data_IF_581118259058
#
_entry.id   IF_581118259058
#
_cell.length_a   1.000
_cell.length_b   1.000
_cell.length_c   1.000
_cell.angle_alpha   90.00
_cell.angle_beta   90.00
_cell.angle_gamma   90.00
#
_symmetry.space_group_name_H-M   'P 1'
#
loop_
_entity.id
_entity.type
_entity.pdbx_description
1 polymer ?
#
# COMPACT_ATOMS: atom_id res chain seq x y z
N UNK A 1 3.84 13.01 -6.82
CA UNK A 1 3.65 11.79 -7.81
C UNK A 1 2.16 11.85 -8.25
N UNK A 2 1.91 12.27 -9.77
CA UNK A 2 0.25 11.70 -9.56
C UNK A 2 -0.38 11.13 -9.01
N UNK A 3 -1.26 11.57 -8.20
CA UNK A 3 -2.39 10.18 -7.29
C UNK A 3 -2.90 9.42 -8.17
N UNK A 4 -3.51 9.26 -9.45
CA UNK A 4 -4.28 8.49 -10.41
C UNK A 4 -2.94 7.68 -10.75
N UNK A 5 -1.68 7.75 -11.31
CA UNK A 5 -0.64 7.47 -11.59
C UNK A 5 -0.46 6.39 -10.77
N UNK A 6 -0.22 6.51 -9.37
CA UNK A 6 -0.10 5.45 -8.19
C UNK A 6 -1.11 4.48 -8.13
N UNK A 7 -2.16 5.03 -8.29
CA UNK A 7 -3.49 3.87 -8.42
C UNK A 7 -3.22 2.77 -9.80
N UNK A 8 -2.84 3.20 -11.30
CA UNK A 8 -2.84 2.51 -12.03
C UNK A 8 -1.22 1.80 -11.69
N UNK A 9 -0.35 2.13 -11.09
CA UNK A 9 0.51 1.38 -10.72
C UNK A 9 0.49 0.05 -9.93
N UNK A 10 0.07 0.72 -8.71
CA UNK A 10 -0.33 -0.14 -7.95
C UNK A 10 -1.33 -1.82 -8.45
N UNK A 11 -2.71 -1.04 -9.64
CA UNK A 11 -3.61 -2.24 -9.87
C UNK A 11 -2.55 -2.99 -10.69
N UNK A 12 -2.01 -2.72 -11.86
CA UNK A 12 -0.96 -3.07 -12.36
C UNK A 12 -0.06 -4.52 -11.74
N UNK A 13 0.47 -4.22 -10.71
CA UNK A 13 1.46 -4.82 -9.85
C UNK A 13 0.41 -6.00 -8.95
N UNK A 14 -0.80 -5.47 -8.69
CA UNK A 14 -1.73 -6.44 -8.16
C UNK A 14 -2.24 -7.61 -9.40
N UNK A 15 -2.81 -7.24 -10.50
CA UNK A 15 -2.91 -8.50 -11.67
C UNK A 15 -1.47 -9.63 -11.38
N UNK A 16 -0.57 -8.99 -11.18
CA UNK A 16 0.80 -9.84 -11.64
C UNK A 16 0.95 -10.81 -9.68
N UNK A 17 0.10 -10.74 -8.97
CA UNK A 17 -0.02 -10.70 -7.38
C UNK A 17 -1.02 -11.76 -7.31
N UNK A 18 -1.30 -12.17 -8.34
CA UNK A 18 -2.81 -12.82 -8.17
C UNK A 18 -3.00 -14.24 -7.32
N UNK A 19 -1.42 -15.49 -6.76
CA UNK A 19 -0.99 -15.86 -6.15
C UNK A 19 -0.24 -15.89 -5.06
N UNK A 20 -0.15 -14.59 -5.09
CA UNK A 20 0.52 -14.12 -3.36
C UNK A 20 -0.10 -14.42 -2.57
N UNK A 21 1.15 -15.10 -1.17
CA UNK A 21 0.61 -16.03 -0.15
C UNK A 21 -0.44 -17.31 -0.36
N UNK A 22 0.01 -18.13 -0.99
CA UNK A 22 -0.89 -19.44 -1.62
C UNK A 22 -1.39 -20.00 -0.07
N UNK A 23 -0.36 -20.44 0.97
CA UNK A 23 -0.09 -20.75 2.45
C UNK A 23 -1.55 -19.91 3.19
N UNK A 24 -1.47 -18.72 2.94
CA UNK A 24 -2.85 -18.39 4.22
C UNK A 24 -3.67 -18.92 3.74
N UNK A 25 -4.12 -19.49 5.03
CA UNK A 25 -5.78 -19.66 4.16
C UNK A 25 -7.13 -18.76 4.70
N UNK A 26 -6.53 -17.79 5.42
CA UNK A 26 -8.18 -16.76 5.72
C UNK A 26 -8.20 -16.12 4.17
N UNK A 27 -9.03 -15.75 3.16
CA UNK A 27 -9.43 -15.06 2.04
C UNK A 27 -8.98 -13.31 2.56
N UNK A 28 -8.91 -13.30 3.39
CA UNK A 28 -9.25 -11.78 3.91
C UNK A 28 -7.90 -11.17 3.91
N UNK A 29 -6.76 -12.24 5.05
CA UNK A 29 -5.96 -12.13 5.13
C UNK A 29 -4.76 -11.66 3.56
N UNK A 30 -5.11 -13.08 2.72
CA UNK A 30 -4.41 -13.01 1.07
C UNK A 30 -4.59 -11.95 0.60
N UNK A 31 -5.90 -11.73 1.07
CA UNK A 31 -6.06 -9.97 0.29
C UNK A 31 -5.53 -8.96 0.73
N UNK A 32 -5.59 -8.69 1.99
CA UNK A 32 -4.45 -7.71 2.79
C UNK A 32 -3.23 -7.86 2.25
N UNK A 33 -2.63 -9.41 2.28
CA UNK A 33 -1.28 -9.21 2.38
C UNK A 33 -1.06 -8.67 0.55
N UNK A 34 -1.94 -9.65 -0.51
CA UNK A 34 -1.66 -8.36 -1.89
C UNK A 34 -1.79 -7.25 -2.03
N UNK A 35 -2.64 -6.46 -0.94
CA UNK A 35 -2.67 -4.97 -1.44
C UNK A 35 -1.40 -4.73 -0.64
N UNK A 36 -0.84 -4.99 0.34
CA UNK A 36 0.65 -4.49 0.69
C UNK A 36 1.46 -5.03 -0.12
N UNK A 37 1.81 -5.70 -0.79
CA UNK A 37 2.85 -6.48 -1.77
C UNK A 37 2.29 -5.75 -3.48
N UNK A 38 1.25 -5.43 -3.35
CA UNK A 38 0.90 -4.14 -4.89
C UNK A 38 1.43 -2.55 -4.81
N UNK A 39 1.44 -2.10 -3.35
CA UNK A 39 1.69 -1.17 -3.06
C UNK A 39 3.15 -0.54 -4.36
N UNK A 40 2.49 1.01 -4.86
CA UNK A 40 4.25 1.40 -4.96
C UNK A 40 5.34 1.84 -3.99
N UNK A 41 6.58 1.68 -4.35
CA UNK A 41 7.95 1.16 -3.68
C UNK A 41 7.73 2.44 -2.66
N UNK A 42 7.18 4.00 -3.12
CA UNK A 42 7.59 4.69 -2.29
C UNK A 42 5.98 5.03 -1.17
N UNK A 43 4.85 4.80 -1.28
CA UNK A 43 3.70 4.34 -0.32
C UNK A 43 3.74 3.30 0.48
N UNK A 44 4.58 2.01 -0.46
CA UNK A 44 5.10 0.97 0.66
C UNK A 44 5.85 0.99 2.05
N UNK A 45 7.18 1.79 1.56
CA UNK A 45 8.26 2.83 2.57
C UNK A 45 7.56 3.29 3.76
N UNK A 46 6.74 3.94 3.44
CA UNK A 46 6.04 5.35 4.27
C UNK A 46 5.52 3.86 5.49
N UNK A 47 4.72 3.37 4.44
CA UNK A 47 3.62 2.46 5.53
C UNK A 47 4.50 1.44 6.33
N UNK A 48 5.43 0.95 5.60
CA UNK A 48 6.74 0.02 6.10
C UNK A 48 7.33 1.25 7.82
N UNK A 49 7.58 2.09 7.37
CA UNK A 49 7.73 3.09 8.53
C UNK A 49 6.93 3.33 9.39
N UNK A 50 5.50 3.43 9.09
CA UNK A 50 5.00 4.01 10.20
C UNK A 50 4.01 2.98 10.81
N UNK A 51 3.74 2.02 10.68
CA UNK A 51 3.15 0.26 11.24
C UNK A 51 4.16 -0.75 11.60
N UNK A 52 5.53 -0.74 10.88
CA UNK A 52 6.64 -1.57 11.58
C UNK A 52 7.71 -0.98 12.46
N UNK A 53 7.84 -0.22 11.88
CA UNK A 53 8.99 0.56 12.88
C UNK A 53 8.58 1.33 13.67
N UNK A 54 7.03 1.75 13.58
CA UNK A 54 6.40 2.70 14.42
C UNK A 54 6.74 4.60 14.35
N UNK A 55 6.92 4.59 13.31
CA UNK A 55 7.38 5.96 13.14
C UNK A 55 6.31 7.33 13.18
N UNK A 56 6.51 8.63 14.07
CA UNK A 56 5.83 8.97 13.62
C UNK A 56 6.00 10.26 12.08
N UNK A 57 5.51 11.14 11.68
CA UNK A 57 5.53 11.81 10.43
C UNK A 57 6.20 12.44 10.57
N UNK A 58 7.02 13.09 11.40
CA UNK A 58 8.15 13.79 11.40
C UNK A 58 9.18 13.04 11.50
N UNK A 59 9.54 12.09 12.02
CA UNK A 59 10.44 10.93 11.80
C UNK A 59 10.62 10.12 10.79
N UNK A 60 9.50 9.90 9.77
CA UNK A 60 9.46 9.33 8.25
C UNK A 60 9.88 10.60 7.14
N UNK A 61 8.89 11.78 7.69
CA UNK A 61 10.03 13.02 6.74
C UNK A 61 10.99 13.05 6.74
N UNK A 62 11.77 13.36 8.06
CA UNK A 62 13.24 13.45 8.25
C UNK A 62 14.09 12.18 7.36
N UNK A 63 13.71 11.08 7.73
CA UNK A 63 14.45 9.58 7.03
C UNK A 63 14.00 9.41 5.66
N UNK A 64 13.41 10.25 4.96
CA UNK A 64 12.67 10.16 3.43
C UNK A 64 13.13 11.55 2.64
N UNK A 65 13.71 12.54 3.37
CA UNK A 65 13.80 13.65 2.97
C UNK A 65 13.05 14.56 2.41
N UNK A 66 11.94 14.57 2.77
CA UNK A 66 10.61 15.38 2.55
C UNK A 66 10.32 15.70 3.81
N UNK A 67 8.95 16.81 3.41
CA UNK A 67 7.99 17.87 4.31
C UNK A 67 7.50 16.74 5.59
N UNK A 68 7.23 17.52 6.29
CA UNK A 68 6.26 16.59 7.77
C UNK A 68 4.54 15.97 6.90
N UNK A 69 3.93 17.06 5.80
CA UNK A 69 3.15 16.85 5.05
C UNK A 69 3.72 16.38 4.45
N UNK A 70 4.25 16.16 3.22
CA UNK A 70 4.30 15.22 1.92
C UNK A 70 4.46 13.62 2.74
N UNK A 71 4.95 13.56 4.37
CA UNK A 71 5.05 12.43 5.01
C UNK A 71 3.66 11.88 4.76
N UNK A 72 2.78 12.82 5.60
CA UNK A 72 1.15 12.56 5.53
C UNK A 72 0.90 11.94 4.48
N UNK A 73 0.62 12.89 3.36
CA UNK A 73 -0.11 12.93 2.19
C UNK A 73 0.09 11.45 1.51
N UNK A 74 1.31 10.97 1.30
CA UNK A 74 2.26 9.73 0.89
C UNK A 74 1.63 8.29 2.08
N UNK A 75 1.62 8.54 3.37
CA UNK A 75 0.19 7.77 4.48
C UNK A 75 -0.48 7.85 4.02
N UNK A 76 -1.10 8.32 4.16
CA UNK A 76 -2.87 8.77 3.43
C UNK A 76 -2.54 8.03 2.13
N UNK A 77 -2.09 8.04 1.19
CA UNK A 77 -2.31 7.80 -0.03
C UNK A 77 -1.91 5.86 0.42
N UNK A 78 -1.16 5.71 0.85
CA UNK A 78 -0.94 4.26 1.11
C UNK A 78 -2.26 3.39 1.47
N UNK A 79 -3.07 3.89 2.67
CA UNK A 79 -3.87 3.35 3.11
C UNK A 79 -5.22 3.09 2.14
N UNK A 80 -5.60 4.65 1.45
CA UNK A 80 -6.35 4.73 0.38
C UNK A 80 -6.18 3.80 -0.75
N UNK A 81 -4.87 3.13 -0.94
CA UNK A 81 -4.60 2.66 -2.08
C UNK A 81 -5.06 0.92 -1.80
N UNK A 82 -4.13 0.62 0.13
CA UNK A 82 -4.48 -0.97 0.66
C UNK A 82 -6.13 -1.27 0.45
N UNK A 83 -7.45 0.00 0.88
CA UNK A 83 -8.62 -0.29 1.39
C UNK A 83 -9.01 -0.11 -0.47
N UNK A 84 -8.69 0.69 -1.09
CA UNK A 84 -9.15 0.31 -2.40
C UNK A 84 -9.13 -0.93 -3.21
N UNK A 85 -7.51 -1.47 -2.79
CA UNK A 85 -7.22 -2.92 -3.59
C UNK A 85 -8.32 -4.17 -3.20
N UNK A 86 -8.06 -3.46 -1.37
CA UNK A 86 -8.98 -5.00 -0.71
C UNK A 86 -10.41 -4.99 -1.22
N UNK A 87 -11.40 -3.47 -0.86
CA UNK A 87 -12.55 -3.78 -1.91
C UNK A 87 -13.12 -4.07 -3.13
N UNK A 88 -11.41 -4.11 -4.06
CA UNK A 88 -11.97 -4.48 -5.94
C UNK A 88 -11.28 -6.23 -6.09
N UNK A 89 -10.50 -6.38 -5.04
CA UNK A 89 -10.13 -7.71 -4.97
C UNK A 89 -11.73 -8.85 -3.84
N UNK A 90 -12.92 -8.13 -3.40
CA UNK A 90 -13.76 -8.89 -2.70
C UNK A 90 -15.17 -9.22 -4.02
N UNK A 91 -14.98 -7.59 -4.78
CA UNK A 91 -16.05 -8.42 -6.48
C UNK A 91 -15.58 -9.20 -6.93
N UNK A 92 -16.87 -9.72 -7.78
CA UNK A 92 -17.35 -11.02 -8.37
C UNK A 92 -16.67 -10.76 -9.72
N UNK A 93 -15.80 -11.56 -10.02
CA UNK A 93 -15.19 -11.38 -11.47
C UNK A 93 -13.71 -10.88 -11.07
N UNK A 94 -12.86 -10.92 -9.86
CA UNK A 94 -11.97 -10.54 -9.81
C UNK A 94 -10.64 -11.53 -9.90
#
# INVERSE_FOLDING_TARGET
>A
MIRHLAFLHQHVRELFLKNCSPDIADPNLRRLARALASLPDRQHEVFRLARYEGLRRDAIASRLGISEDAANEELVLALQMIGRSVRRQKRKGW
#
